data_IF_820097099137
#
_entry.id   IF_820097099137
#
_cell.length_a   1.000
_cell.length_b   1.000
_cell.length_c   1.000
_cell.angle_alpha   90.00
_cell.angle_beta   90.00
_cell.angle_gamma   90.00
#
_symmetry.space_group_name_H-M   'P 1'
#
loop_
_entity.id
_entity.type
_entity.pdbx_description
1 polymer ?
#
# COMPACT_ATOMS: atom_id res chain seq x y z
N UNK A 1 -3.82 17.15 -18.43
CA UNK A 1 -4.86 17.18 -18.01
C UNK A 1 -4.52 17.31 -15.83
N UNK A 2 -4.74 18.54 -15.69
CA UNK A 2 -4.36 18.66 -14.10
C UNK A 2 -5.58 17.93 -13.32
N UNK A 3 -5.43 17.03 -12.60
CA UNK A 3 -6.20 16.19 -12.06
C UNK A 3 -6.47 17.46 -10.53
N UNK A 4 -7.34 17.93 -10.25
CA UNK A 4 -7.49 18.32 -9.04
C UNK A 4 -7.10 18.06 -7.77
N UNK A 5 -5.91 18.22 -7.29
CA UNK A 5 -5.03 18.01 -6.15
C UNK A 5 -5.51 18.65 -4.79
N UNK A 6 -6.44 19.42 -4.56
CA UNK A 6 -6.71 20.70 -4.06
C UNK A 6 -6.94 20.14 -2.52
N UNK A 7 -7.44 19.03 -2.35
CA UNK A 7 -7.81 18.10 -1.05
C UNK A 7 -7.32 16.54 -0.37
N UNK A 8 -6.15 16.68 -1.72
CA UNK A 8 -5.35 15.18 -1.30
C UNK A 8 -4.17 15.43 -0.40
N UNK A 9 -3.69 15.30 1.06
CA UNK A 9 -2.66 15.14 1.72
C UNK A 9 -2.18 13.81 2.01
N UNK A 10 -0.51 14.00 1.90
CA UNK A 10 0.10 12.69 2.18
C UNK A 10 0.60 12.90 3.69
N UNK A 11 0.12 11.65 4.21
CA UNK A 11 0.11 11.32 5.38
C UNK A 11 1.66 10.51 5.90
N UNK A 12 2.61 10.60 6.76
CA UNK A 12 3.13 9.01 7.28
C UNK A 12 2.20 8.14 7.13
N UNK A 13 2.61 6.89 6.76
CA UNK A 13 2.17 5.82 6.96
C UNK A 13 1.61 5.56 8.58
N UNK A 14 0.91 5.06 9.27
CA UNK A 14 0.44 4.78 10.53
C UNK A 14 -0.56 3.01 10.39
N UNK A 15 0.09 2.27 11.29
CA UNK A 15 -0.29 1.12 11.66
C UNK A 15 -2.05 0.76 10.84
N UNK A 16 -2.71 1.62 11.81
CA UNK A 16 -4.45 1.67 11.50
C UNK A 16 -4.91 1.45 9.96
N UNK A 17 -3.61 1.83 8.88
CA UNK A 17 -4.04 2.06 7.39
C UNK A 17 -3.62 0.45 7.16
N UNK A 18 -3.08 -0.54 7.60
CA UNK A 18 -2.44 -1.43 7.38
C UNK A 18 -3.59 -2.58 6.88
N UNK A 19 -4.77 -3.08 7.09
CA UNK A 19 -5.84 -3.49 6.48
C UNK A 19 -6.38 -2.86 4.99
N UNK A 20 -6.36 -1.50 4.83
CA UNK A 20 -6.72 -0.78 3.86
C UNK A 20 -5.42 -0.70 3.11
N UNK A 21 -4.31 -0.83 3.28
CA UNK A 21 -3.11 -1.42 2.35
C UNK A 21 -2.83 -2.22 1.76
N UNK A 22 -3.50 -3.42 3.10
CA UNK A 22 -2.86 -4.95 2.27
C UNK A 22 -4.20 -5.23 0.85
N UNK A 23 -5.29 -5.01 1.71
CA UNK A 23 -6.17 -5.43 0.96
C UNK A 23 -6.30 -4.35 -0.56
N UNK A 24 -5.67 -3.29 -0.87
CA UNK A 24 -5.50 -2.39 -2.09
C UNK A 24 -4.52 -2.98 -2.89
N UNK A 25 -3.37 -3.20 -1.96
CA UNK A 25 -2.18 -3.72 -2.64
C UNK A 25 -2.41 -5.59 -3.38
N UNK A 26 -3.04 -6.32 -2.49
CA UNK A 26 -3.07 -7.41 -2.94
C UNK A 26 -4.28 -7.56 -4.55
N UNK A 27 -5.46 -6.85 -4.11
CA UNK A 27 -6.31 -6.82 -5.20
C UNK A 27 -5.58 -6.58 -6.60
N UNK A 28 -4.72 -4.78 -6.73
CA UNK A 28 -3.83 -4.26 -7.51
C UNK A 28 -2.87 -5.90 -8.32
N UNK A 29 -2.34 -6.55 -7.09
CA UNK A 29 -1.59 -7.44 -7.85
C UNK A 29 -1.93 -8.34 -8.30
N UNK A 30 -3.47 -9.16 -7.47
CA UNK A 30 -3.81 -10.39 -8.45
C UNK A 30 -4.50 -9.69 -9.65
N UNK A 31 -4.71 -8.70 -9.93
CA UNK A 31 -5.52 -7.83 -10.87
C UNK A 31 -4.48 -8.53 -12.30
N UNK A 32 -3.21 -7.85 -12.42
CA UNK A 32 -2.38 -7.76 -13.08
C UNK A 32 -0.68 -8.35 -13.04
N UNK A 33 -1.16 -9.12 -12.00
CA UNK A 33 0.36 -10.23 -11.70
C UNK A 33 -0.23 -11.56 -10.87
N UNK A 34 1.03 -12.28 -10.10
CA UNK A 34 1.12 -13.62 -9.61
C UNK A 34 1.02 -13.36 -7.87
N UNK A 35 0.27 -13.27 -6.87
CA UNK A 35 0.81 -13.10 -5.62
C UNK A 35 2.07 -14.12 -5.55
N UNK A 36 3.32 -13.51 -5.20
CA UNK A 36 4.86 -14.08 -4.79
C UNK A 36 4.93 -14.23 -2.87
N UNK A 37 5.68 -15.15 -2.59
CA UNK A 37 5.75 -15.52 -1.19
C UNK A 37 6.32 -13.90 -0.72
N UNK A 38 7.34 -13.30 -0.90
CA UNK A 38 7.30 -12.33 -0.93
C UNK A 38 6.65 -11.16 -0.37
N UNK A 39 5.46 -10.98 -1.68
CA UNK A 39 4.58 -10.10 -1.08
C UNK A 39 3.23 -10.17 -0.04
N UNK A 40 3.45 -11.19 0.09
CA UNK A 40 2.32 -12.03 1.27
C UNK A 40 3.41 -11.28 2.64
N UNK A 41 4.40 -11.65 2.79
CA UNK A 41 5.53 -10.90 3.52
C UNK A 41 5.67 -9.35 3.51
N UNK A 42 5.43 -8.73 2.82
CA UNK A 42 5.33 -7.75 2.76
C UNK A 42 4.14 -6.45 3.15
N UNK A 43 3.11 -7.08 2.76
CA UNK A 43 1.80 -6.86 2.86
C UNK A 43 1.28 -6.95 4.04
N UNK A 44 1.48 -8.28 4.99
CA UNK A 44 1.34 -8.50 6.41
C UNK A 44 2.15 -7.72 7.14
N UNK A 45 3.45 -7.35 7.05
CA UNK A 45 4.06 -6.66 7.86
C UNK A 45 5.07 -5.14 7.25
N UNK A 46 4.07 -4.41 6.40
CA UNK A 46 4.04 -3.25 6.58
C UNK A 46 5.23 -2.11 6.60
N UNK A 47 5.20 -2.35 8.01
CA UNK A 47 5.72 -1.19 9.15
C UNK A 47 7.15 -1.83 8.46
N UNK A 48 7.88 -2.55 8.73
CA UNK A 48 9.29 -3.16 8.33
C UNK A 48 9.68 -3.46 6.73
N UNK A 49 8.89 -2.84 6.13
CA UNK A 49 9.31 -2.69 4.60
C UNK A 49 8.86 -1.29 3.93
N UNK A 50 8.05 -0.26 4.77
CA UNK A 50 7.91 1.06 4.73
C UNK A 50 9.03 2.08 5.39
N UNK A 51 10.69 2.28 4.08
CA UNK A 51 11.28 3.23 4.82
C UNK A 51 11.11 4.75 5.00
N UNK A 52 10.75 5.00 6.20
CA UNK A 52 10.02 6.28 6.47
C UNK A 52 11.71 7.21 6.23
N UNK A 53 11.44 8.10 4.74
CA UNK A 53 12.48 8.81 4.42
C UNK A 53 12.29 10.59 4.61
#
# INVERSE_FOLDING_TARGET
MKERQDNIQLVPYEPKYKEAFKGLNEAWIRQYFKMEDKDFESLEHPEETISSK
#
